data_IF_414818734082
#
_entry.id   IF_414818734082
#
_cell.length_a   1.000
_cell.length_b   1.000
_cell.length_c   1.000
_cell.angle_alpha   90.00
_cell.angle_beta   90.00
_cell.angle_gamma   90.00
#
_symmetry.space_group_name_H-M   'P 1'
#
loop_
_entity.id
_entity.type
_entity.pdbx_description
1 polymer ?
#
# COMPACT_ATOMS: atom_id res chain seq x y z
N UNK A 1 -17.95 4.16 -26.06
CA UNK A 1 -16.89 3.92 -25.58
C UNK A 1 -16.61 2.44 -24.62
N UNK A 2 -15.66 1.59 -25.22
CA UNK A 2 -15.32 0.25 -24.55
C UNK A 2 -14.77 0.24 -23.15
N UNK A 3 -15.37 -0.22 -22.52
CA UNK A 3 -14.94 -1.00 -20.73
C UNK A 3 -13.61 -1.24 -21.05
N UNK A 4 -12.97 -1.05 -20.36
CA UNK A 4 -12.03 -2.62 -20.73
C UNK A 4 -11.15 -2.44 -19.06
N UNK A 5 -11.66 -3.85 -18.77
CA UNK A 5 -11.10 -4.42 -17.28
C UNK A 5 -10.26 -4.45 -17.13
N UNK A 6 -9.21 -4.96 -17.94
CA UNK A 6 -7.67 -5.38 -18.09
C UNK A 6 -6.92 -3.83 -17.38
N UNK A 7 -7.15 -3.07 -18.28
CA UNK A 7 -6.41 -1.75 -18.16
C UNK A 7 -6.88 -1.08 -17.01
N UNK A 8 -7.80 -1.59 -16.44
CA UNK A 8 -8.62 -0.69 -14.93
C UNK A 8 -7.87 -1.04 -13.83
N UNK A 9 -7.90 -2.70 -14.47
CA UNK A 9 -6.88 -3.65 -13.24
C UNK A 9 -5.80 -3.14 -13.21
N UNK A 10 -5.05 -3.30 -14.21
CA UNK A 10 -3.69 -2.85 -14.29
C UNK A 10 -2.72 -1.81 -13.69
N UNK A 11 -4.22 -0.74 -13.84
CA UNK A 11 -3.81 0.68 -13.75
C UNK A 11 -4.25 0.52 -12.05
N UNK A 12 -5.11 0.18 -11.47
CA UNK A 12 -5.67 -0.11 -10.22
C UNK A 12 -4.11 -0.38 -9.14
N UNK A 13 -3.97 -1.99 -9.48
CA UNK A 13 -2.99 -2.85 -9.44
C UNK A 13 -1.41 -1.95 -8.94
N UNK A 14 -0.90 -1.56 -10.44
CA UNK A 14 0.61 -0.79 -9.95
C UNK A 14 0.18 0.30 -9.41
N UNK A 15 -1.00 1.03 -8.68
CA UNK A 15 -0.69 1.70 -7.75
C UNK A 15 -0.45 1.29 -6.51
N UNK A 16 -1.48 0.41 -6.14
CA UNK A 16 -1.06 -0.49 -4.95
C UNK A 16 0.07 -0.92 -4.80
N UNK A 17 0.91 -1.33 -5.52
CA UNK A 17 1.71 -2.09 -5.45
C UNK A 17 3.30 -0.92 -5.86
N UNK A 18 3.26 0.09 -6.02
CA UNK A 18 3.82 1.06 -5.82
C UNK A 18 3.96 1.89 -4.39
N UNK A 19 2.76 2.04 -3.99
CA UNK A 19 2.55 2.42 -2.57
C UNK A 19 2.75 1.31 -1.61
N UNK A 20 2.64 0.14 -1.18
CA UNK A 20 3.05 -1.21 -0.85
C UNK A 20 4.63 -1.45 -0.81
N UNK A 21 5.00 -0.99 -1.76
CA UNK A 21 6.48 -1.37 -1.38
C UNK A 21 6.95 0.27 -0.55
N UNK A 22 6.80 1.85 -0.96
CA UNK A 22 6.92 2.46 -0.27
C UNK A 22 6.96 2.49 1.45
N UNK A 23 5.62 1.91 1.59
CA UNK A 23 5.39 1.86 3.24
C UNK A 23 6.14 0.75 3.26
N UNK A 24 6.61 -0.31 2.93
CA UNK A 24 7.34 -1.17 3.22
C UNK A 24 9.10 -0.83 3.69
N UNK A 25 9.16 0.02 2.62
CA UNK A 25 10.20 0.80 2.68
C UNK A 25 10.56 2.02 4.18
N UNK A 26 9.66 2.58 3.91
CA UNK A 26 9.30 4.05 5.40
C UNK A 26 9.60 2.95 6.93
N UNK A 27 8.87 1.81 6.67
CA UNK A 27 8.89 0.79 7.84
C UNK A 27 10.11 0.52 8.19
N UNK A 28 10.75 0.69 7.31
CA UNK A 28 12.43 -0.38 7.60
C UNK A 28 12.99 0.60 8.05
N UNK A 29 12.84 2.07 7.02
CA UNK A 29 13.81 3.43 7.61
C UNK A 29 13.40 3.91 8.73
N UNK A 30 12.84 3.56 9.35
CA UNK A 30 11.93 4.48 10.51
C UNK A 30 12.32 3.74 11.84
N UNK A 31 12.98 2.71 11.49
CA UNK A 31 13.10 1.33 12.85
C UNK A 31 14.70 1.43 12.64
N UNK A 32 15.19 1.73 11.46
CA UNK A 32 16.82 1.75 11.24
C UNK A 32 17.16 3.41 12.06
N UNK A 33 16.55 4.32 11.84
CA UNK A 33 16.28 5.93 12.38
C UNK A 33 16.29 5.78 13.41
N UNK A 34 15.14 5.24 14.36
CA UNK A 34 15.51 4.88 15.57
C UNK A 34 16.62 4.72 15.97
N UNK A 35 16.75 3.25 15.91
CA UNK A 35 18.22 2.61 16.38
C UNK A 35 19.08 3.16 16.45
N UNK A 36 19.43 4.35 15.15
CA UNK A 36 20.76 4.75 15.02
C UNK A 36 20.16 6.29 16.44
N UNK A 37 19.13 6.41 16.31
CA UNK A 37 19.06 7.22 17.04
C UNK A 37 19.56 6.86 18.72
N UNK A 38 18.71 5.75 19.22
CA UNK A 38 19.23 5.10 20.64
C UNK A 38 20.81 4.50 20.47
N UNK A 39 21.48 4.61 19.33
CA UNK A 39 22.76 4.47 19.59
C UNK A 39 23.63 5.53 19.89
N UNK A 40 23.64 6.65 19.57
CA UNK A 40 23.63 7.85 19.64
C UNK A 40 23.68 8.24 21.13
N UNK A 41 22.58 7.96 21.37
CA UNK A 41 22.29 8.26 22.73
C UNK A 41 22.77 7.59 23.93
N UNK A 42 23.36 6.14 23.48
CA UNK A 42 23.97 5.25 24.35
C UNK A 42 25.53 5.45 24.51
N UNK A 43 25.59 6.13 23.13
CA UNK A 43 27.72 6.70 22.85
C UNK A 43 27.37 7.92 23.30
N UNK A 44 26.65 8.56 23.82
CA UNK A 44 26.84 9.92 24.68
C UNK A 44 27.22 10.99 23.60
N UNK A 45 26.31 10.71 22.10
CA UNK A 45 27.05 11.98 21.03
C UNK A 45 26.63 13.10 21.28
N UNK A 46 26.80 14.41 21.01
CA UNK A 46 26.90 15.48 20.67
C UNK A 46 25.41 15.99 20.74
N UNK A 47 24.65 16.60 21.71
CA UNK A 47 23.61 17.40 21.58
C UNK A 47 23.13 17.54 20.33
N UNK A 48 23.55 18.51 19.80
CA UNK A 48 23.15 19.00 18.09
C UNK A 48 23.42 17.37 17.28
N UNK A 49 23.75 16.91 17.60
CA UNK A 49 23.81 15.65 16.48
C UNK A 49 22.25 14.99 17.07
N UNK A 50 22.06 14.74 18.08
CA UNK A 50 21.23 14.00 19.06
C UNK A 50 20.15 14.22 18.15
N UNK A 51 19.91 15.41 18.52
CA UNK A 51 18.71 16.32 17.82
C UNK A 51 18.10 16.62 16.61
N UNK A 52 19.72 16.54 15.39
CA UNK A 52 19.67 16.15 14.19
C UNK A 52 19.02 14.84 13.78
N UNK A 53 19.37 14.13 14.33
CA UNK A 53 18.56 12.18 14.57
C UNK A 53 17.66 12.18 14.97
N UNK A 54 17.23 12.73 15.82
CA UNK A 54 15.35 13.28 16.24
C UNK A 54 14.62 13.58 15.38
N UNK A 55 15.06 15.09 13.77
CA UNK A 55 14.36 15.17 13.44
C UNK A 55 14.40 14.19 12.14
N UNK A 56 14.98 13.17 11.79
CA UNK A 56 15.49 12.45 10.84
C UNK A 56 14.05 11.11 11.23
N UNK A 57 14.40 10.73 12.74
CA UNK A 57 12.89 10.20 13.40
C UNK A 57 11.66 10.58 12.31
N UNK A 58 11.27 12.02 12.90
CA UNK A 58 10.36 12.66 13.10
C UNK A 58 9.88 12.38 11.30
N UNK A 59 10.34 12.60 10.50
CA UNK A 59 10.83 12.79 9.17
C UNK A 59 10.51 11.66 8.47
N UNK A 60 10.79 10.52 9.05
CA UNK A 60 10.50 8.84 8.30
C UNK A 60 9.21 8.71 8.61
N UNK A 61 8.76 8.70 10.45
CA UNK A 61 7.65 8.42 10.82
C UNK A 61 6.48 9.26 9.62
N UNK A 62 6.86 11.03 9.41
CA UNK A 62 5.80 11.54 8.92
C UNK A 62 5.87 11.43 7.30
N UNK A 63 6.56 10.27 6.91
CA UNK A 63 6.86 9.72 5.41
C UNK A 63 5.78 8.71 5.40
N UNK A 64 5.80 7.75 6.38
CA UNK A 64 5.41 6.77 6.53
C UNK A 64 3.71 6.91 6.65
N UNK A 65 3.52 7.30 7.95
CA UNK A 65 1.94 7.96 8.00
C UNK A 65 1.01 8.41 6.69
N UNK A 66 2.02 9.21 5.53
CA UNK A 66 1.59 9.77 4.74
C UNK A 66 1.47 8.35 3.41
N UNK A 67 2.50 7.79 3.23
CA UNK A 67 2.32 6.77 2.74
C UNK A 67 1.07 5.67 2.97
N UNK A 68 1.05 5.47 4.39
CA UNK A 68 -0.01 4.91 4.56
C UNK A 68 -1.62 5.16 4.56
N UNK A 69 -2.00 6.61 4.55
CA UNK A 69 -3.43 7.39 3.53
C UNK A 69 -3.00 7.33 2.08
N UNK A 70 -1.97 7.05 1.31
CA UNK A 70 -1.86 6.95 0.21
C UNK A 70 -2.11 5.59 -0.09
N UNK A 71 -2.17 4.51 0.30
CA UNK A 71 -2.28 3.25 0.19
C UNK A 71 -3.68 3.02 0.62
N UNK A 72 -4.29 3.70 1.33
CA UNK A 72 -5.66 3.62 1.74
C UNK A 72 -6.64 4.15 0.49
N UNK A 73 -6.53 4.59 0.32
CA UNK A 73 -6.92 5.99 -0.81
C UNK A 73 -6.90 4.78 -1.79
N UNK A 74 -5.71 4.52 -2.73
CA UNK A 74 -5.24 3.34 -3.47
C UNK A 74 -6.22 2.09 -3.59
N UNK A 75 -6.14 1.35 -2.41
CA UNK A 75 -6.77 0.17 -2.36
C UNK A 75 -8.87 0.29 -2.40
N UNK A 76 -9.04 1.29 -2.45
CA UNK A 76 -10.30 1.24 -3.13
C UNK A 76 -10.75 1.13 -4.55
N UNK A 77 -9.89 1.65 -5.55
CA UNK A 77 -10.30 1.93 -6.67
C UNK A 77 -9.57 -0.03 -7.07
N UNK A 78 -8.52 -0.45 -6.29
CA UNK A 78 -8.42 -2.04 -6.58
C UNK A 78 -9.94 -2.49 -6.07
N UNK A 79 -10.31 -2.54 -5.02
CA UNK A 79 -11.32 -3.64 -4.63
C UNK A 79 -12.20 -3.52 -5.39
N UNK A 80 -12.73 -1.84 -5.94
CA UNK A 80 -13.92 -1.77 -6.73
C UNK A 80 -13.46 -2.46 -8.22
N UNK A 81 -12.85 -2.52 -8.52
CA UNK A 81 -12.17 -3.17 -10.13
C UNK A 81 -12.58 -4.55 -9.65
N UNK A 82 -12.06 -5.53 -8.83
CA UNK A 82 -12.32 -7.02 -8.68
C UNK A 82 -13.48 -7.02 -8.07
N UNK A 83 -14.29 -6.17 -7.46
CA UNK A 83 -15.48 -6.53 -7.31
C UNK A 83 -16.25 -6.80 -8.44
N UNK A 84 -16.43 -6.03 -9.76
CA UNK A 84 -16.55 -5.99 -10.66
C UNK A 84 -16.14 -6.88 -12.08
N UNK A 85 -15.01 -7.40 -11.56
CA UNK A 85 -14.80 -8.48 -12.40
C UNK A 85 -15.45 -9.74 -11.79
N UNK A 86 -15.74 -9.95 -10.04
CA UNK A 86 -15.85 -10.98 -9.53
C UNK A 86 -17.95 -10.99 -9.63
N UNK A 87 -18.45 -9.88 -9.93
CA UNK A 87 -19.97 -9.90 -9.98
C UNK A 87 -20.31 -10.66 -11.53
N UNK A 88 -21.39 -11.11 -10.84
CA UNK A 88 -22.49 -12.36 -11.68
C UNK A 88 -23.63 -11.45 -12.35
N UNK A 89 -24.08 -9.90 -11.75
CA UNK A 89 -25.06 -9.39 -12.53
C UNK A 89 -25.12 -9.16 -13.75
N UNK A 90 -23.97 -9.00 -14.45
CA UNK A 90 -23.67 -8.78 -15.99
C UNK A 90 -24.30 -9.86 -16.83
N UNK A 91 -25.20 -9.83 -17.78
CA UNK A 91 -25.84 -10.14 -18.65
C UNK A 91 -25.13 -9.64 -20.38
N UNK A 92 -24.25 -8.62 -19.99
CA UNK A 92 -23.90 -8.03 -21.37
C UNK A 92 -22.32 -8.89 -21.99
N UNK A 93 -22.62 -9.56 -23.08
CA UNK A 93 -21.76 -10.33 -23.12
C UNK A 93 -20.72 -10.33 -23.55
N UNK A 94 -19.98 -8.96 -24.02
CA UNK A 94 -18.74 -8.20 -24.12
C UNK A 94 -17.93 -8.12 -22.97
N UNK A 95 -18.97 -7.75 -21.80
CA UNK A 95 -18.27 -7.60 -20.40
C UNK A 95 -17.93 -8.78 -19.60
N UNK A 96 -18.79 -9.91 -19.86
CA UNK A 96 -18.67 -11.25 -19.61
C UNK A 96 -17.33 -11.80 -19.95
N UNK A 97 -17.28 -11.16 -21.50
CA UNK A 97 -15.56 -12.35 -21.70
C UNK A 97 -14.48 -11.01 -21.61
N UNK A 98 -14.66 -10.26 -21.17
CA UNK A 98 -13.60 -9.17 -20.70
C UNK A 98 -13.66 -10.13 -18.69
N UNK A 99 -14.35 -9.96 -18.34
CA UNK A 99 -14.34 -11.18 -16.78
C UNK A 99 -14.12 -12.36 -16.53
N UNK A 100 -14.07 -13.43 -17.75
CA UNK A 100 -13.20 -14.30 -18.12
C UNK A 100 -11.95 -14.07 -18.81
N UNK A 101 -11.58 -13.50 -19.31
CA UNK A 101 -10.29 -13.08 -20.08
C UNK A 101 -9.30 -12.70 -18.60
N UNK A 102 -10.03 -11.54 -17.70
CA UNK A 102 -9.16 -10.93 -16.32
C UNK A 102 -8.86 -12.14 -15.32
N UNK A 103 -9.74 -12.86 -15.66
CA UNK A 103 -9.97 -14.00 -14.45
C UNK A 103 -8.51 -14.62 -14.49
N UNK A 104 -8.54 -15.11 -15.69
CA UNK A 104 -7.22 -15.75 -15.76
C UNK A 104 -6.05 -15.40 -15.57
N UNK A 105 -5.77 -13.98 -15.56
CA UNK A 105 -4.48 -13.46 -15.67
C UNK A 105 -3.89 -13.70 -14.03
N UNK A 106 -2.78 -13.48 -14.07
CA UNK A 106 -1.81 -14.02 -12.23
C UNK A 106 -1.86 -12.54 -12.10
N UNK A 107 -2.34 -11.31 -12.47
CA UNK A 107 -2.40 -9.94 -12.00
C UNK A 107 -3.90 -10.19 -11.13
N UNK A 108 -4.70 -10.54 -11.55
CA UNK A 108 -5.99 -10.67 -10.52
C UNK A 108 -5.69 -11.46 -9.09
N UNK A 109 -5.14 -12.31 -9.58
CA UNK A 109 -4.66 -13.46 -8.12
C UNK A 109 -3.74 -12.12 -7.89
N UNK A 110 -2.89 -11.71 -7.96
CA UNK A 110 -2.04 -10.56 -7.62
C UNK A 110 -2.85 -9.82 -6.50
N UNK A 111 -3.49 -9.30 -7.49
CA UNK A 111 -4.66 -8.21 -7.18
C UNK A 111 -5.00 -8.56 -5.60
N UNK A 112 -5.89 -9.60 -5.58
CA UNK A 112 -6.37 -10.06 -4.29
C UNK A 112 -5.12 -10.25 -3.66
N UNK A 113 -4.26 -10.72 -3.67
CA UNK A 113 -3.47 -10.98 -2.36
C UNK A 113 -2.87 -9.63 -1.88
N UNK A 114 -2.59 -8.47 -2.80
CA UNK A 114 -2.62 -7.05 -2.23
C UNK A 114 -3.59 -6.57 -1.57
N UNK A 115 -4.41 -7.03 -1.55
CA UNK A 115 -6.09 -6.70 -1.08
C UNK A 115 -5.90 -7.03 0.29
N UNK A 116 -5.74 -8.50 -0.15
CA UNK A 116 -5.58 -9.11 1.41
C UNK A 116 -4.25 -8.29 2.72
N UNK A 117 -3.07 -8.30 1.84
CA UNK A 117 -2.48 -7.62 2.78
C UNK A 117 -2.74 -6.34 3.11
N UNK A 118 -2.87 -5.38 2.19
CA UNK A 118 -3.51 -4.08 2.62
C UNK A 118 -4.24 -4.24 3.79
N UNK A 119 -5.23 -5.09 3.74
CA UNK A 119 -6.54 -4.93 4.90
C UNK A 119 -5.92 -5.58 6.12
N UNK A 120 -4.78 -6.12 5.83
CA UNK A 120 -4.14 -6.41 7.29
C UNK A 120 -3.10 -5.44 7.71
N UNK A 121 -2.72 -4.78 7.14
CA UNK A 121 -1.96 -3.57 7.29
C UNK A 121 -3.03 -2.42 7.65
N UNK A 122 -3.70 -2.15 7.12
CA UNK A 122 -5.19 -1.13 7.86
C UNK A 122 -5.72 -1.63 9.40
N UNK A 123 -5.81 -2.91 9.30
CA UNK A 123 -6.09 -3.90 11.09
C UNK A 123 -5.28 -3.33 11.71
N UNK A 124 -4.19 -3.53 11.48
CA UNK A 124 -2.80 -3.11 12.65
C UNK A 124 -2.52 -1.72 12.70
N UNK A 125 -2.88 -0.91 11.54
CA UNK A 125 -2.72 0.34 12.04
C UNK A 125 -3.74 1.01 12.93
N UNK A 126 -5.10 0.85 12.68
CA UNK A 126 -6.08 0.67 13.37
C UNK A 126 -6.62 0.89 14.23
N UNK A 127 -6.03 -0.64 15.06
CA UNK A 127 -5.27 -1.21 16.23
C UNK A 127 -4.67 -0.26 17.09
N UNK A 128 -3.50 -0.11 16.32
CA UNK A 128 -2.63 0.84 17.23
C UNK A 128 -2.88 2.46 17.37
N UNK A 129 -4.04 2.76 16.70
CA UNK A 129 -4.78 4.45 16.72
C UNK A 129 -6.02 4.26 17.21
N UNK A 130 -6.20 3.12 17.65
CA UNK A 130 -7.44 3.02 18.66
C UNK A 130 -7.27 3.72 20.19
#
# INVERSE_FOLDING_TARGET
MSYNLKKELLKALGAVKRTLKEYKYYIKDTENEKAKLKKMEEEKKDESDITRQKYSVEETEGAKVQTYKTLVKFIAPLKEIVEKIESEDSNDEEFLKQQAEVKDMKEFIEAKEHIKETDEIISQEGATNA
#
